data_IF_418620305488
#
_entry.id   IF_418620305488
#
_cell.length_a   1.000
_cell.length_b   1.000
_cell.length_c   1.000
_cell.angle_alpha   90.00
_cell.angle_beta   90.00
_cell.angle_gamma   90.00
#
_symmetry.space_group_name_H-M   'P 1'
#
loop_
_entity.id
_entity.type
_entity.pdbx_description
1 polymer ?
#
# COMPACT_ATOMS: atom_id res chain seq x y z
N UNK A 1 12.53 -1.21 1.68
CA UNK A 1 12.01 -0.01 1.84
C UNK A 1 12.61 1.29 2.47
N UNK A 2 13.40 2.08 2.27
CA UNK A 2 13.91 2.89 3.51
C UNK A 2 12.78 4.42 3.08
N UNK A 3 12.09 4.51 3.71
CA UNK A 3 11.19 5.95 3.62
C UNK A 3 12.32 6.98 3.76
N UNK A 4 13.40 7.07 4.17
CA UNK A 4 13.96 8.25 4.43
C UNK A 4 14.99 8.90 3.89
N UNK A 5 14.98 8.96 2.03
CA UNK A 5 16.14 8.85 1.40
C UNK A 5 16.26 10.07 0.83
N UNK A 6 15.18 11.01 1.00
CA UNK A 6 15.50 12.31 0.34
C UNK A 6 15.90 13.24 1.42
N UNK A 7 17.34 13.85 0.91
CA UNK A 7 18.25 14.92 1.36
C UNK A 7 17.76 16.08 1.66
N UNK A 8 18.20 16.61 2.59
CA UNK A 8 17.62 18.13 3.09
C UNK A 8 17.84 19.29 2.43
N UNK A 9 19.10 18.83 1.36
CA UNK A 9 19.64 19.64 0.17
C UNK A 9 18.99 19.93 -0.84
N UNK A 10 18.20 18.92 -1.28
CA UNK A 10 17.15 18.20 -2.34
C UNK A 10 15.55 19.87 -1.85
N UNK A 11 15.72 19.45 -0.81
CA UNK A 11 14.14 20.00 -0.39
C UNK A 11 14.49 21.94 -0.13
N UNK A 12 15.91 22.20 -0.42
CA UNK A 12 16.20 23.67 -0.36
C UNK A 12 16.15 24.58 -2.15
N UNK A 13 16.25 23.79 -2.89
CA UNK A 13 16.64 24.15 -4.28
C UNK A 13 15.33 23.82 -4.92
N UNK A 14 14.09 23.54 -4.32
CA UNK A 14 12.75 23.23 -4.82
C UNK A 14 11.65 24.37 -4.65
N UNK A 15 10.85 25.07 -5.71
CA UNK A 15 9.97 25.78 -5.43
C UNK A 15 9.07 25.43 -3.93
N UNK A 16 8.85 26.32 -3.58
CA UNK A 16 7.75 25.97 -2.11
C UNK A 16 6.53 25.14 -2.91
N UNK A 17 6.08 25.24 -3.75
CA UNK A 17 4.53 24.36 -4.35
C UNK A 17 5.58 23.31 -4.42
N UNK A 18 6.27 23.01 -5.78
CA UNK A 18 6.76 21.67 -5.95
C UNK A 18 7.02 20.76 -4.53
N UNK A 19 7.80 21.50 -3.30
CA UNK A 19 8.40 20.78 -2.50
C UNK A 19 6.97 20.47 -1.50
N UNK A 20 5.79 21.02 -1.00
CA UNK A 20 4.38 20.73 -0.46
C UNK A 20 4.22 19.51 -1.62
N UNK A 21 3.65 19.53 -3.02
CA UNK A 21 3.49 18.44 -3.37
C UNK A 21 4.06 17.76 -3.53
N UNK A 22 5.46 17.31 -3.44
CA UNK A 22 6.15 16.38 -2.96
C UNK A 22 5.96 15.64 -1.90
N UNK A 23 5.96 16.21 -0.91
CA UNK A 23 5.63 16.01 0.88
C UNK A 23 4.37 15.07 0.73
N UNK A 24 3.84 16.23 0.11
CA UNK A 24 1.78 15.46 -0.14
C UNK A 24 1.53 14.03 -0.56
N UNK A 25 2.39 13.61 -1.65
CA UNK A 25 2.22 13.07 -2.57
C UNK A 25 2.93 11.74 -2.11
N UNK A 26 3.96 11.67 -1.34
CA UNK A 26 4.66 10.63 -0.03
C UNK A 26 4.18 10.28 0.97
N UNK A 27 3.59 11.33 1.40
CA UNK A 27 2.68 11.19 2.76
C UNK A 27 1.79 10.08 2.71
N UNK A 28 0.57 10.55 1.09
CA UNK A 28 -0.17 9.83 0.61
C UNK A 28 0.38 8.47 0.51
N UNK A 29 1.38 8.03 -0.42
CA UNK A 29 2.02 6.82 -1.00
C UNK A 29 2.42 6.07 0.41
N UNK A 30 2.98 6.55 1.60
CA UNK A 30 3.06 6.12 3.09
C UNK A 30 1.81 5.33 3.68
N UNK A 31 0.92 6.10 3.61
CA UNK A 31 -0.08 5.84 4.62
C UNK A 31 -1.16 4.78 3.40
N UNK A 32 -1.11 4.62 2.34
CA UNK A 32 -1.90 3.84 1.35
C UNK A 32 -0.89 2.31 1.53
N UNK A 33 -0.13 2.55 1.77
CA UNK A 33 1.56 1.35 1.76
C UNK A 33 1.00 1.04 3.03
N UNK A 34 0.93 1.48 3.99
CA UNK A 34 0.94 0.58 5.65
C UNK A 34 -0.36 0.32 5.63
N UNK A 35 -1.43 1.03 4.74
CA UNK A 35 -2.97 0.57 4.73
C UNK A 35 -2.80 -1.15 4.52
N UNK A 36 -2.50 -1.20 3.25
CA UNK A 36 -2.44 -2.35 2.35
C UNK A 36 -1.46 -3.46 3.26
N UNK A 37 -0.41 -3.37 3.31
CA UNK A 37 0.33 -4.35 4.46
C UNK A 37 -0.31 -4.27 5.64
N UNK A 38 -1.21 -3.77 6.12
CA UNK A 38 -1.59 -4.46 7.41
C UNK A 38 -3.11 -5.11 7.05
N UNK A 39 -3.43 -4.91 6.01
CA UNK A 39 -4.41 -5.73 5.35
C UNK A 39 -3.69 -6.98 5.02
N UNK A 40 -2.76 -6.71 3.74
CA UNK A 40 -1.97 -8.33 3.70
C UNK A 40 -1.41 -9.13 5.24
N UNK A 41 -1.05 -8.13 5.94
CA UNK A 41 -0.65 -8.68 7.19
C UNK A 41 -1.43 -9.98 7.92
N UNK A 42 -2.96 -9.47 8.05
CA UNK A 42 -3.18 -9.68 9.19
C UNK A 42 -4.24 -10.95 8.27
N UNK A 43 -4.26 -10.93 6.83
CA UNK A 43 -4.57 -11.66 6.52
C UNK A 43 -3.88 -13.06 6.24
N UNK A 44 -2.81 -13.03 6.29
CA UNK A 44 -1.73 -14.03 6.51
C UNK A 44 -1.95 -14.49 8.06
N UNK A 45 -2.16 -13.66 8.88
CA UNK A 45 -1.97 -14.36 10.15
C UNK A 45 -3.03 -15.28 10.50
N UNK A 46 -4.48 -14.49 9.74
CA UNK A 46 -6.05 -15.54 10.35
C UNK A 46 -5.51 -16.66 9.55
N UNK A 47 -4.93 -16.81 8.03
CA UNK A 47 -5.01 -18.14 7.22
C UNK A 47 -4.15 -18.83 7.95
N UNK A 48 -2.85 -18.34 8.51
CA UNK A 48 -1.47 -19.41 9.14
C UNK A 48 -2.07 -19.78 10.15
N UNK A 49 -2.62 -19.28 11.35
CA UNK A 49 -2.57 -19.38 12.93
C UNK A 49 -4.05 -19.90 13.35
N UNK A 50 -4.69 -19.17 12.71
CA UNK A 50 -6.44 -19.25 12.84
C UNK A 50 -7.19 -20.46 11.91
N UNK A 51 -6.69 -20.83 11.05
CA UNK A 51 -7.06 -21.78 9.78
C UNK A 51 -6.15 -22.82 9.90
N UNK A 52 -4.50 -22.42 9.82
CA UNK A 52 -4.00 -23.91 9.10
C UNK A 52 -4.06 -24.23 10.56
N UNK A 53 -3.16 -23.71 11.15
CA UNK A 53 -2.40 -24.39 12.40
C UNK A 53 -3.86 -24.73 13.28
N UNK A 54 -5.00 -24.45 13.92
CA UNK A 54 -6.35 -25.28 14.16
C UNK A 54 -6.09 -26.40 13.96
N UNK A 55 -6.88 -25.88 12.44
CA UNK A 55 -7.21 -27.17 11.55
C UNK A 55 -6.42 -28.33 11.73
N UNK A 56 -4.89 -28.00 11.22
CA UNK A 56 -4.10 -29.33 12.16
C UNK A 56 -3.98 -29.99 13.74
N UNK A 57 -4.13 -28.96 14.05
CA UNK A 57 -4.02 -29.80 15.57
C UNK A 57 -5.43 -30.20 15.70
N UNK A 58 -6.41 -30.62 15.18
CA UNK A 58 -7.83 -30.94 15.29
C UNK A 58 -7.83 -32.19 13.80
N UNK A 59 -6.98 -32.17 12.94
CA UNK A 59 -6.48 -33.46 12.35
C UNK A 59 -5.90 -34.84 13.36
N UNK A 60 -4.61 -34.05 13.63
CA UNK A 60 -3.80 -34.77 14.93
C UNK A 60 -4.56 -35.20 15.80
N UNK A 61 -5.35 -34.82 16.24
CA UNK A 61 -6.27 -35.52 17.33
C UNK A 61 -7.17 -36.46 17.19
N UNK A 62 -8.12 -36.27 15.62
CA UNK A 62 -8.97 -36.99 15.55
C UNK A 62 -8.23 -38.52 14.62
N UNK A 63 -6.45 -38.09 13.88
CA UNK A 63 -6.20 -39.29 13.77
C UNK A 63 -5.22 -39.90 14.85
N UNK A 64 -5.10 -39.94 15.77
CA UNK A 64 -4.71 -40.18 16.90
C UNK A 64 -6.02 -41.37 17.72
N UNK A 65 -6.88 -40.83 17.67
CA UNK A 65 -8.39 -41.60 18.24
C UNK A 65 -8.88 -42.36 16.95
N UNK A 66 -8.95 -42.33 15.84
CA UNK A 66 -9.04 -43.14 15.16
C UNK A 66 -8.91 -44.44 14.83
N UNK A 67 -10.18 -45.54 14.66
CA UNK A 67 -9.51 -47.11 15.19
C UNK A 67 -9.65 -47.68 13.81
N UNK A 68 -10.11 -47.35 12.65
CA UNK A 68 -9.81 -47.89 11.44
C UNK A 68 -9.49 -46.98 10.21
N UNK A 69 -9.64 -47.26 8.97
CA UNK A 69 -9.02 -46.74 7.92
C UNK A 69 -10.02 -45.92 7.15
N UNK A 70 -11.50 -45.65 7.32
CA UNK A 70 -12.84 -44.77 7.49
C UNK A 70 -12.03 -43.72 8.22
N UNK A 71 -12.40 -44.03 9.93
CA UNK A 71 -11.78 -42.95 10.55
C UNK A 71 -10.90 -41.89 9.89
N UNK A 72 -9.39 -42.75 9.66
CA UNK A 72 -8.53 -41.98 9.32
C UNK A 72 -9.02 -40.74 7.68
N UNK A 73 -9.78 -41.76 7.33
CA UNK A 73 -10.28 -40.68 5.40
C UNK A 73 -11.06 -39.80 5.93
N UNK A 74 -12.11 -40.38 6.92
CA UNK A 74 -13.32 -39.28 7.45
C UNK A 74 -12.57 -38.15 7.94
N UNK A 75 -11.61 -37.78 9.19
CA UNK A 75 -10.71 -36.85 9.43
C UNK A 75 -9.79 -35.94 8.81
N UNK A 76 -9.13 -36.93 7.40
CA UNK A 76 -8.60 -35.85 6.67
C UNK A 76 -9.35 -34.96 5.47
N UNK A 77 -10.60 -36.00 5.24
CA UNK A 77 -11.51 -35.45 3.97
C UNK A 77 -12.52 -33.44 4.89
N UNK A 78 -12.36 -33.71 6.86
CA UNK A 78 -12.89 -33.02 7.30
C UNK A 78 -11.88 -31.77 7.51
N UNK A 79 -10.60 -32.54 7.59
CA UNK A 79 -9.48 -31.14 7.75
C UNK A 79 -9.26 -30.33 6.70
N UNK A 80 -9.31 -31.02 5.59
CA UNK A 80 -9.26 -30.19 3.86
C UNK A 80 -10.58 -29.66 4.08
N UNK A 81 -11.95 -29.94 4.15
CA UNK A 81 -12.76 -29.21 3.48
C UNK A 81 -12.74 -27.79 4.82
N UNK A 82 -12.51 -27.99 5.79
CA UNK A 82 -12.72 -27.28 7.12
C UNK A 82 -11.49 -25.95 6.58
N UNK A 83 -10.00 -26.11 6.01
CA UNK A 83 -8.90 -25.07 5.53
C UNK A 83 -9.42 -24.69 3.94
N UNK A 84 -10.27 -25.18 2.98
CA UNK A 84 -11.11 -24.73 2.23
C UNK A 84 -11.91 -23.64 2.35
N UNK A 85 -13.09 -23.90 3.00
CA UNK A 85 -14.04 -23.07 3.14
C UNK A 85 -13.29 -22.09 4.31
N UNK A 86 -12.69 -22.16 5.20
CA UNK A 86 -12.18 -21.06 6.01
C UNK A 86 -10.94 -20.36 5.57
N UNK A 87 -10.30 -20.58 4.55
CA UNK A 87 -9.05 -19.65 3.43
C UNK A 87 -9.79 -18.93 2.36
N UNK A 88 -11.19 -18.86 2.56
CA UNK A 88 -12.23 -18.06 1.60
C UNK A 88 -11.85 -18.61 0.21
N UNK A 89 -11.44 -20.29 -0.20
CA UNK A 89 -11.73 -20.71 -1.32
C UNK A 89 -13.00 -21.65 -1.21
N UNK A 90 -13.67 -22.01 -0.58
CA UNK A 90 -15.14 -22.50 -0.64
C UNK A 90 -16.00 -22.23 -1.54
N UNK A 91 -17.23 -22.85 -2.00
CA UNK A 91 -18.27 -22.48 -3.23
C UNK A 91 -18.76 -21.26 -2.65
N UNK A 92 -18.98 -20.94 -1.15
CA UNK A 92 -19.46 -19.87 -0.55
C UNK A 92 -19.09 -19.08 -0.67
N UNK A 93 -18.02 -18.96 -0.40
CA UNK A 93 -17.07 -17.54 -0.78
C UNK A 93 -16.05 -17.24 -2.20
N UNK A 94 -16.94 -17.67 -2.72
CA UNK A 94 -16.35 -17.33 -4.46
C UNK A 94 -16.52 -15.88 -4.66
N UNK A 95 -17.82 -15.01 -4.35
CA UNK A 95 -17.56 -13.61 -4.77
C UNK A 95 -16.72 -12.63 -3.43
N UNK A 96 -16.23 -13.53 -2.55
CA UNK A 96 -15.52 -13.09 -1.49
C UNK A 96 -14.10 -13.17 -1.41
N UNK A 97 -13.56 -14.06 -2.59
CA UNK A 97 -12.50 -14.63 -3.19
C UNK A 97 -12.07 -13.55 -4.22
N UNK A 98 -13.31 -13.59 -5.26
CA UNK A 98 -13.04 -12.72 -6.69
C UNK A 98 -12.59 -11.44 -5.90
N UNK A 99 -13.14 -10.42 -5.18
CA UNK A 99 -13.22 -9.27 -4.11
C UNK A 99 -11.41 -9.23 -3.90
N UNK A 100 -11.36 -10.29 -2.78
CA UNK A 100 -9.88 -10.35 -2.42
C UNK A 100 -8.98 -10.13 -3.79
N UNK A 101 -9.08 -11.09 -4.67
CA UNK A 101 -8.22 -11.22 -6.16
C UNK A 101 -8.08 -9.78 -6.72
N UNK A 102 -9.36 -9.00 -6.96
CA UNK A 102 -9.26 -7.58 -7.15
C UNK A 102 -8.04 -6.82 -5.96
N UNK A 103 -8.74 -6.61 -4.69
CA UNK A 103 -7.48 -6.11 -4.18
C UNK A 103 -6.19 -6.51 -3.83
N UNK A 104 -6.06 -7.65 -3.84
CA UNK A 104 -4.45 -8.24 -4.67
C UNK A 104 -4.19 -7.83 -6.05
N UNK A 105 -4.69 -7.58 -6.78
CA UNK A 105 -4.36 -6.51 -8.19
C UNK A 105 -4.24 -5.59 -7.84
N UNK A 106 -5.10 -4.52 -7.19
CA UNK A 106 -4.48 -2.96 -6.90
C UNK A 106 -3.45 -2.93 -5.77
N UNK A 107 -3.03 -4.17 -5.14
CA UNK A 107 -1.68 -3.49 -4.23
C UNK A 107 -0.72 -3.73 -4.79
N UNK A 108 -0.62 -5.35 -6.15
CA UNK A 108 0.70 -4.98 -6.94
C UNK A 108 0.36 -3.98 -7.88
N UNK A 109 -0.27 -3.20 -8.07
CA UNK A 109 -0.48 -1.72 -9.38
C UNK A 109 -0.42 -0.77 -8.19
N UNK A 110 -0.46 -0.74 -6.96
CA UNK A 110 0.29 0.31 -6.40
C UNK A 110 1.10 0.12 -5.98
N UNK A 111 2.01 -1.00 -5.82
CA UNK A 111 3.21 -1.22 -5.64
C UNK A 111 4.16 -0.68 -6.86
N UNK A 112 3.59 -0.83 -8.05
CA UNK A 112 4.56 -0.83 -8.94
C UNK A 112 4.21 1.03 -8.98
N UNK A 113 3.44 1.82 -8.95
CA UNK A 113 3.24 3.05 -8.94
C UNK A 113 3.81 3.65 -7.67
N UNK A 114 4.25 3.12 -6.92
CA UNK A 114 5.01 3.69 -5.38
C UNK A 114 6.54 3.45 -5.83
N UNK A 115 6.39 2.38 -6.78
CA UNK A 115 8.18 2.00 -7.21
C UNK A 115 8.55 3.17 -8.36
N UNK A 116 8.03 3.78 -9.03
CA UNK A 116 7.93 4.66 -10.19
C UNK A 116 8.07 5.55 -9.30
N UNK A 117 7.26 6.50 -8.52
CA UNK A 117 7.43 7.97 -8.36
C UNK A 117 8.92 7.97 -7.09
N UNK A 118 9.28 6.45 -6.84
CA UNK A 118 10.81 6.35 -5.95
C UNK A 118 11.86 6.71 -6.59
N UNK A 119 11.50 6.20 -7.46
CA UNK A 119 12.77 6.28 -8.84
C UNK A 119 12.61 7.64 -9.63
N UNK A 120 11.43 8.46 -9.71
CA UNK A 120 11.59 9.47 -10.36
C UNK A 120 12.12 10.88 -9.19
N UNK A 121 11.84 10.68 -7.91
CA UNK A 121 12.08 11.35 -6.38
C UNK A 121 14.05 11.19 -7.01
N UNK A 122 14.74 10.09 -6.86
CA UNK A 122 15.63 9.72 -7.43
C UNK A 122 16.26 10.25 -8.25
N UNK A 123 15.57 10.41 -9.10
CA UNK A 123 16.39 10.88 -10.33
C UNK A 123 16.32 12.63 -10.80
N UNK A 124 14.95 13.00 -9.84
CA UNK A 124 14.92 14.51 -9.58
C UNK A 124 16.69 15.06 -8.56
N UNK A 125 16.61 14.05 -7.57
CA UNK A 125 17.61 14.56 -6.45
C UNK A 125 19.11 14.33 -7.06
N UNK A 126 19.27 13.40 -8.04
CA UNK A 126 20.84 13.46 -8.40
C UNK A 126 21.03 14.84 -9.93
N UNK A 127 19.99 14.89 -10.33
CA UNK A 127 20.06 16.37 -11.19
C UNK A 127 20.24 17.46 -10.74
N UNK A 128 19.82 17.60 -9.48
CA UNK A 128 19.60 18.81 -8.73
C UNK A 128 21.35 18.91 -8.24
N UNK A 129 21.64 17.86 -7.44
CA UNK A 129 23.10 17.34 -7.27
C UNK A 129 24.60 18.02 -8.41
N UNK A 130 23.95 17.38 -9.58
CA UNK A 130 25.27 17.63 -10.62
C UNK A 130 25.22 18.73 -10.86
N UNK A 131 24.47 19.62 -10.45
CA UNK A 131 24.39 20.98 -11.25
C UNK A 131 24.91 21.67 -10.61
N UNK A 132 25.33 21.38 -9.32
CA UNK A 132 26.09 22.25 -7.81
C UNK A 132 27.29 21.47 -7.81
N UNK A 133 28.20 20.90 -8.31
CA UNK A 133 29.52 20.60 -8.69
C UNK A 133 30.05 21.11 -10.36
N UNK A 134 29.00 21.25 -10.73
CA UNK A 134 29.99 22.58 -12.01
C UNK A 134 30.32 23.95 -11.22
N UNK A 135 29.21 24.26 -10.25
CA UNK A 135 29.40 26.01 -10.14
C UNK A 135 30.81 26.05 -9.00
N UNK A 136 30.63 24.91 -8.85
CA UNK A 136 32.16 24.59 -7.76
C UNK A 136 33.38 24.54 -8.55
N UNK A 137 33.32 24.22 -9.50
CA UNK A 137 34.42 24.16 -10.82
C UNK A 137 34.46 25.55 -11.08
N UNK A 138 33.79 26.22 -11.75
CA UNK A 138 33.37 27.47 -12.14
C UNK A 138 34.53 28.75 -11.56
N UNK A 139 34.33 29.01 -9.75
CA UNK A 139 34.38 29.90 -9.13
C UNK A 139 36.56 29.59 -8.64
N UNK A 140 37.28 28.75 -9.65
CA UNK A 140 38.57 28.47 -9.47
C UNK A 140 39.29 29.54 -10.57
N UNK A 141 38.78 30.43 -11.60
CA UNK A 141 39.55 31.06 -12.65
C UNK A 141 39.31 32.28 -11.99
N UNK A 142 40.37 33.07 -12.14
CA UNK A 142 40.59 34.24 -11.87
C UNK A 142 40.36 34.99 -13.54
N UNK A 143 39.64 35.77 -13.64
CA UNK A 143 39.91 36.52 -14.92
C UNK A 143 38.59 37.55 -15.13
N UNK A 144 39.59 39.08 -14.81
CA UNK A 144 39.14 40.29 -14.88
C UNK A 144 38.48 40.98 -16.39
N UNK A 145 36.88 41.29 -15.94
CA UNK A 145 36.75 42.70 -17.00
C UNK A 145 35.07 42.59 -16.99
N UNK A 146 34.39 43.45 -16.95
CA UNK A 146 33.02 44.20 -17.02
C UNK A 146 31.99 43.69 -18.23
N UNK A 147 31.03 43.78 -17.50
CA UNK A 147 29.49 44.13 -18.50
C UNK A 147 29.59 42.73 -19.46
N UNK A 148 28.13 42.60 -19.38
CA UNK A 148 26.50 42.09 -19.20
C UNK A 148 25.81 41.15 -19.33
N UNK A 149 24.87 41.15 -18.83
CA UNK A 149 23.47 40.16 -18.44
C UNK A 149 23.90 38.86 -17.81
N UNK A 150 23.31 38.44 -16.44
CA UNK A 150 23.49 37.38 -15.55
C UNK A 150 22.44 36.30 -16.05
N UNK A 151 22.78 35.65 -17.10
CA UNK A 151 22.11 34.47 -16.79
C UNK A 151 20.88 33.92 -17.32
N UNK A 152 19.97 34.41 -18.32
CA UNK A 152 18.98 34.00 -18.83
C UNK A 152 18.87 32.58 -18.83
N UNK A 153 19.87 31.97 -19.93
CA UNK A 153 19.68 30.34 -20.12
C UNK A 153 19.76 29.25 -18.77
N UNK A 154 20.58 29.61 -18.24
CA UNK A 154 20.56 28.93 -17.01
C UNK A 154 19.30 28.91 -15.95
N UNK A 155 18.51 29.94 -16.00
CA UNK A 155 17.34 30.41 -15.60
C UNK A 155 16.45 29.58 -16.16
N UNK A 156 16.39 29.22 -17.81
CA UNK A 156 15.31 28.66 -18.51
C UNK A 156 15.62 26.98 -17.82
N UNK A 157 16.64 26.58 -18.21
CA UNK A 157 16.72 24.74 -17.61
C UNK A 157 16.35 24.47 -15.97
N UNK A 158 16.51 25.81 -15.59
CA UNK A 158 15.72 25.26 -14.16
C UNK A 158 14.59 24.99 -13.86
N UNK A 159 13.89 26.50 -14.58
CA UNK A 159 12.62 26.58 -15.24
C UNK A 159 11.80 25.34 -15.70
N UNK A 160 12.21 25.07 -16.47
CA UNK A 160 12.01 23.65 -17.02
C UNK A 160 11.97 22.30 -16.17
N UNK A 161 13.35 22.15 -15.86
CA UNK A 161 12.94 21.24 -14.66
C UNK A 161 12.11 20.96 -13.67
N UNK A 162 12.41 22.36 -12.84
CA UNK A 162 11.00 22.80 -11.87
C UNK A 162 9.53 22.00 -12.64
N UNK A 163 9.13 22.94 -13.42
CA UNK A 163 7.65 22.27 -14.65
C UNK A 163 7.67 20.99 -14.31
N UNK A 164 8.88 20.10 -15.36
CA UNK A 164 8.98 18.79 -15.03
C UNK A 164 8.34 18.38 -13.75
N UNK A 165 9.10 18.65 -13.19
CA UNK A 165 9.20 18.03 -11.71
C UNK A 165 7.36 18.31 -11.20
N UNK A 166 7.00 19.08 -11.54
CA UNK A 166 5.78 19.28 -11.10
C UNK A 166 4.43 18.78 -11.64
N UNK A 167 4.49 18.64 -12.82
CA UNK A 167 4.04 17.73 -14.06
C UNK A 167 4.12 16.25 -13.33
N UNK A 168 5.14 15.91 -12.65
CA UNK A 168 5.35 14.21 -12.36
C UNK A 168 4.88 14.13 -11.55
N UNK A 169 4.95 15.18 -10.29
CA UNK A 169 4.86 14.72 -9.23
C UNK A 169 2.78 14.94 -8.80
N UNK A 170 2.26 15.71 -9.75
CA UNK A 170 0.83 16.20 -9.79
C UNK A 170 0.21 14.72 -10.66
N UNK A 171 0.81 14.39 -11.56
CA UNK A 171 0.40 12.90 -12.44
C UNK A 171 0.58 11.89 -11.20
N UNK A 172 1.81 11.46 -10.65
CA UNK A 172 1.34 10.24 -9.52
C UNK A 172 1.00 10.87 -8.51
N UNK A 173 0.47 12.11 -7.93
CA UNK A 173 -0.37 11.87 -6.93
C UNK A 173 -1.79 11.96 -7.45
N UNK A 174 -2.28 12.03 -8.67
CA UNK A 174 -3.89 11.55 -9.52
C UNK A 174 -3.42 9.95 -9.83
N UNK A 175 -2.26 9.45 -9.94
CA UNK A 175 -2.68 7.94 -10.47
C UNK A 175 -2.98 7.23 -8.59
N UNK A 176 -2.08 7.29 -7.53
CA UNK A 176 -2.13 7.26 -5.87
C UNK A 176 -3.20 7.77 -5.78
N UNK A 177 -3.80 8.63 -5.97
CA UNK A 177 -5.16 8.99 -5.47
C UNK A 177 -6.56 8.26 -6.07
N UNK A 178 -6.30 7.77 -7.42
CA UNK A 178 -7.18 7.07 -7.94
C UNK A 178 -7.11 5.49 -7.29
N UNK A 179 -5.85 5.01 -7.17
CA UNK A 179 -5.50 3.50 -6.77
C UNK A 179 -6.38 3.84 -4.81
N UNK A 180 -6.07 5.33 -4.67
CA UNK A 180 -6.51 4.69 -3.59
C UNK A 180 -7.88 4.58 -3.02
N UNK A 181 -8.74 5.85 -3.57
CA UNK A 181 -10.09 5.71 -4.20
C UNK A 181 -10.46 4.02 -4.39
N UNK A 182 -10.24 3.60 -5.38
CA UNK A 182 -10.58 1.64 -5.82
C UNK A 182 -10.33 1.08 -4.99
N UNK A 183 -9.20 1.31 -4.29
CA UNK A 183 -8.61 0.15 -3.56
C UNK A 183 -9.87 0.78 -1.83
N UNK A 184 -9.98 1.54 -1.63
CA UNK A 184 -10.82 2.06 -0.28
C UNK A 184 -11.95 1.53 -0.60
N UNK A 185 -12.75 1.21 -1.80
CA UNK A 185 -14.22 1.15 -2.51
C UNK A 185 -13.81 -0.22 -2.53
N UNK A 186 -13.64 -1.25 -3.24
CA UNK A 186 -12.81 -2.32 -2.87
C UNK A 186 -13.43 -3.02 -1.57
N UNK A 187 -12.20 -2.17 -0.29
CA UNK A 187 -11.97 -3.11 0.33
C UNK A 187 -13.53 -2.79 1.70
N UNK A 188 -13.82 -1.70 1.72
CA UNK A 188 -15.13 -1.64 2.00
C UNK A 188 -16.26 -2.87 1.70
N UNK A 189 -16.47 -3.08 0.31
CA UNK A 189 -17.02 -4.68 -0.41
C UNK A 189 -16.66 -5.69 0.28
N UNK A 190 -15.53 -5.42 0.21
CA UNK A 190 -14.56 -7.24 1.29
C UNK A 190 -15.57 -6.93 2.46
N UNK A 191 -14.87 -6.12 3.28
CA UNK A 191 -15.53 -6.09 4.94
C UNK A 191 -16.91 -6.00 5.43
N UNK A 192 -17.83 -5.89 4.09
CA UNK A 192 -19.00 -5.72 4.60
C UNK A 192 -19.52 -7.00 3.94
N UNK A 193 -18.64 -8.26 3.78
CA UNK A 193 -18.97 -9.45 3.41
C UNK A 193 -18.61 -9.92 3.78
N UNK A 194 -17.50 -10.14 5.05
CA UNK A 194 -16.96 -11.17 6.13
C UNK A 194 -18.26 -11.50 6.90
N UNK A 195 -19.04 -10.79 7.13
CA UNK A 195 -20.08 -10.83 8.47
C UNK A 195 -21.00 -12.09 7.89
N UNK A 196 -21.02 -12.22 6.93
CA UNK A 196 -22.25 -12.61 5.98
C UNK A 196 -21.94 -14.02 5.94
N UNK A 197 -20.17 -14.21 6.41
CA UNK A 197 -19.51 -15.73 6.33
C UNK A 197 -19.92 -16.11 7.45
N UNK A 198 -20.24 -17.72 7.38
CA UNK A 198 -20.68 -18.58 8.85
C UNK A 198 -19.68 -18.95 10.15
N UNK A 199 -18.56 -18.21 9.12
CA UNK A 199 -17.17 -18.98 9.86
C UNK A 199 -17.00 -17.87 11.09
N UNK A 200 -17.09 -18.09 13.00
CA UNK A 200 -16.77 -17.26 13.76
C UNK A 200 -15.38 -16.70 13.85
N UNK A 201 -14.39 -17.38 13.32
CA UNK A 201 -13.00 -16.92 12.72
C UNK A 201 -13.29 -15.69 12.02
N UNK A 202 -14.49 -15.64 10.75
CA UNK A 202 -13.82 -14.71 9.99
C UNK A 202 -14.64 -13.04 10.47
N UNK A 203 -15.33 -13.25 11.22
CA UNK A 203 -15.75 -12.18 12.73
C UNK A 203 -14.45 -11.44 13.02
N UNK A 204 -13.99 -12.24 13.47
CA UNK A 204 -12.41 -11.59 14.47
C UNK A 204 -11.75 -11.08 13.43
N UNK A 205 -11.52 -11.77 12.37
CA UNK A 205 -10.68 -11.34 10.85
C UNK A 205 -11.16 -9.58 10.97
N UNK A 206 -12.97 -9.65 10.41
CA UNK A 206 -13.07 -8.37 10.36
C UNK A 206 -12.73 -7.48 11.27
N UNK A 207 -12.86 -7.68 12.48
CA UNK A 207 -12.42 -7.08 13.62
C UNK A 207 -11.02 -6.63 13.63
N UNK A 208 -10.15 -7.25 13.22
CA UNK A 208 -8.54 -7.12 12.87
C UNK A 208 -8.41 -5.98 11.59
N UNK A 209 -8.64 -6.71 10.75
CA UNK A 209 -8.71 -5.76 9.77
C UNK A 209 -9.43 -3.74 10.11
N UNK A 210 -10.30 -4.07 10.42
CA UNK A 210 -10.81 -2.49 10.87
C UNK A 210 -9.99 -1.94 11.59
N UNK A 211 -8.63 -1.93 11.97
CA UNK A 211 -7.82 -0.93 12.64
C UNK A 211 -8.45 0.46 13.26
N UNK A 212 -8.95 0.50 14.16
CA UNK A 212 -9.01 1.99 14.93
C UNK A 212 -10.00 2.48 15.03
N UNK A 213 -11.82 1.74 14.23
CA UNK A 213 -12.96 2.27 13.85
C UNK A 213 -12.83 2.97 12.57
N UNK A 214 -11.37 3.20 12.06
CA UNK A 214 -11.39 4.39 10.95
C UNK A 214 -12.60 4.02 9.70
N UNK A 215 -12.57 2.64 9.37
CA UNK A 215 -13.32 2.42 8.22
C UNK A 215 -14.88 2.36 8.82
N UNK A 216 -15.40 2.28 9.90
CA UNK A 216 -16.56 2.59 10.75
C UNK A 216 -16.69 3.92 10.56
N UNK A 217 -16.10 4.80 11.30
CA UNK A 217 -16.34 6.08 10.93
C UNK A 217 -16.05 6.61 9.64
N UNK A 218 -15.95 6.11 8.78
CA UNK A 218 -16.01 7.04 6.98
C UNK A 218 -17.35 6.60 6.30
N UNK A 219 -18.57 5.62 7.79
CA UNK A 219 -19.93 5.65 7.21
C UNK A 219 -20.49 6.48 7.68
N UNK A 220 -21.44 7.56 6.60
CA UNK A 220 -22.36 8.33 7.12
C UNK A 220 -23.04 7.68 8.60
N UNK A 221 -23.30 8.39 9.46
CA UNK A 221 -24.31 8.34 10.61
C UNK A 221 -25.28 7.91 10.37
N UNK A 222 -25.82 6.84 9.88
CA UNK A 222 -27.37 6.21 9.56
C UNK A 222 -27.30 5.31 11.19
N UNK A 223 -28.18 6.34 11.88
CA UNK A 223 -27.92 5.61 13.48
C UNK A 223 -28.92 4.56 13.46
N UNK A 224 -28.01 3.36 14.08
CA UNK A 224 -28.81 2.44 14.28
C UNK A 224 -27.78 1.75 15.56
N UNK A 225 -28.56 2.66 16.94
CA UNK A 225 -28.35 1.91 18.26
C UNK A 225 -28.37 0.63 18.34
N UNK A 226 -27.71 0.00 18.15
CA UNK A 226 -27.74 -1.88 18.27
C UNK A 226 -27.64 -1.80 20.18
N UNK A 227 -28.66 -1.34 20.89
CA UNK A 227 -28.60 -2.21 22.09
C UNK A 227 -28.43 -3.61 22.26
N UNK A 228 -27.41 -4.08 22.65
CA UNK A 228 -27.30 -5.49 23.07
C UNK A 228 -25.88 -5.45 23.96
#
# INVERSE_FOLDING_TARGET
>A
MKPNCVTSRFFVKLPHAVKLHLILTSRKCQVLWDEMNHFVSNLQYYIMFEVLEVSWSNLVKELEAAKDLDDLLAAHEKYLYSIIEKSLLGERSQNLNKILFTLFDLILRFRSQADRLYEGINELQSRTTDSSSQDKARLQRPSNKKSSEPGSWLGEGRKDLTRRAGEFLRNMGQDIDAIAKEYSSVFEGFISQLPIQQHVDLKFLMFRLDFTEFYSQLRPSTGGKLLL
#
